data_IF_772055404530
#
_entry.id   IF_772055404530
#
_cell.length_a   1.000
_cell.length_b   1.000
_cell.length_c   1.000
_cell.angle_alpha   90.00
_cell.angle_beta   90.00
_cell.angle_gamma   90.00
#
_symmetry.space_group_name_H-M   'P 1'
#
loop_
_entity.id
_entity.type
_entity.pdbx_description
1 polymer ?
#
# COMPACT_ATOMS: atom_id res chain seq x y z
N UNK A 1 7.30 -10.18 -5.09
CA UNK A 1 6.08 -9.66 -5.55
C UNK A 1 5.69 -10.12 -7.38
N UNK A 2 6.11 -11.07 -7.53
CA UNK A 2 5.68 -11.57 -8.73
C UNK A 2 4.25 -11.99 -8.98
N UNK A 3 3.89 -12.79 -7.89
CA UNK A 3 2.07 -12.93 -7.67
C UNK A 3 1.10 -11.46 -8.23
N UNK A 4 1.74 -10.55 -7.55
CA UNK A 4 1.14 -9.40 -7.39
C UNK A 4 1.27 -8.65 -9.19
N UNK A 5 2.31 -9.06 -9.63
CA UNK A 5 2.72 -8.60 -11.02
C UNK A 5 2.00 -8.88 -12.13
N UNK A 6 1.54 -10.52 -11.69
CA UNK A 6 0.91 -11.66 -12.86
C UNK A 6 -0.23 -11.14 -12.50
N UNK A 7 -0.98 -10.13 -11.99
CA UNK A 7 -2.54 -10.39 -11.67
C UNK A 7 -2.83 -9.15 -12.91
N UNK A 8 -3.98 -9.67 -13.45
CA UNK A 8 -4.51 -8.90 -14.59
C UNK A 8 -5.05 -7.40 -13.96
N UNK A 9 -5.37 -6.71 -12.81
CA UNK A 9 -5.74 -5.98 -12.48
C UNK A 9 -3.76 -4.95 -12.30
N UNK A 10 -2.87 -5.80 -11.63
CA UNK A 10 -1.97 -4.96 -12.04
C UNK A 10 -1.39 -4.77 -13.28
N UNK A 11 -1.61 -5.57 -14.50
CA UNK A 11 -1.00 -5.41 -15.66
C UNK A 11 -1.75 -3.97 -16.26
N UNK A 12 -3.15 -3.85 -15.72
CA UNK A 12 -3.67 -3.02 -16.47
C UNK A 12 -3.86 -1.43 -15.71
N UNK A 13 -3.27 -1.59 -14.58
CA UNK A 13 -3.02 -0.40 -13.66
C UNK A 13 -2.02 0.96 -14.22
N UNK A 14 -2.40 2.15 -14.40
CA UNK A 14 -1.52 2.93 -14.54
C UNK A 14 -0.84 3.33 -13.21
N UNK A 15 -1.94 3.89 -12.50
CA UNK A 15 -1.87 4.94 -11.05
C UNK A 15 -1.81 3.63 -10.25
N UNK A 16 -0.49 3.83 -9.40
CA UNK A 16 -1.18 2.74 -7.95
C UNK A 16 -0.13 3.24 -6.92
N UNK A 17 -1.17 2.96 -5.95
CA UNK A 17 -1.37 3.18 -4.92
C UNK A 17 -0.32 2.72 -4.19
N UNK A 18 0.91 2.03 -3.18
CA UNK A 18 1.82 1.56 -2.68
C UNK A 18 2.47 2.11 -1.70
N UNK A 19 3.32 1.04 -0.64
CA UNK A 19 3.94 1.39 0.55
C UNK A 19 5.47 1.22 0.31
N UNK A 20 5.79 2.21 0.93
CA UNK A 20 7.51 1.80 1.40
C UNK A 20 7.30 0.99 2.53
N UNK A 21 7.91 -0.13 2.25
CA UNK A 21 7.62 -1.15 3.14
C UNK A 21 8.72 -1.02 4.17
N UNK A 22 8.37 -1.38 5.69
CA UNK A 22 9.00 -1.51 6.92
C UNK A 22 9.65 -2.79 7.17
N UNK A 23 10.78 -2.92 7.72
CA UNK A 23 11.37 -4.55 7.97
C UNK A 23 10.60 -5.88 8.49
N UNK A 24 9.14 -5.35 8.89
CA UNK A 24 8.53 -6.45 9.67
C UNK A 24 7.21 -6.41 8.31
N UNK A 25 7.32 -5.60 7.41
CA UNK A 25 6.23 -5.88 6.28
C UNK A 25 6.80 -6.42 4.89
N UNK A 26 5.66 -6.97 4.47
CA UNK A 26 6.22 -7.39 2.58
C UNK A 26 6.60 -6.49 2.15
N UNK A 27 7.93 -6.87 1.61
CA UNK A 27 8.92 -5.57 1.10
C UNK A 27 8.36 -5.42 -0.39
N UNK A 28 8.33 -4.07 -0.37
CA UNK A 28 8.41 -3.14 -1.91
C UNK A 28 9.23 -2.38 -2.42
N UNK A 29 10.12 -2.59 -1.86
CA UNK A 29 11.30 -1.38 -2.29
C UNK A 29 11.88 -2.06 -3.34
N UNK A 30 12.16 -3.19 -3.48
CA UNK A 30 12.59 -3.82 -5.44
C UNK A 30 11.47 -3.77 -5.95
N UNK A 31 10.07 -3.62 -6.00
CA UNK A 31 9.39 -3.16 -6.67
C UNK A 31 9.12 -2.01 -7.51
N UNK A 32 9.34 -1.38 -6.11
CA UNK A 32 8.79 0.40 -6.78
C UNK A 32 10.24 0.77 -7.38
N UNK A 33 11.44 0.26 -7.01
CA UNK A 33 12.46 0.63 -8.23
C UNK A 33 12.58 -0.02 -9.66
N UNK A 34 11.79 -1.09 -9.54
CA UNK A 34 11.10 -1.78 -11.35
C UNK A 34 10.19 -0.87 -11.70
N UNK A 35 9.35 -0.09 -11.02
CA UNK A 35 8.37 -0.08 -11.65
C UNK A 35 8.23 1.43 -11.61
N UNK A 36 8.44 2.08 -11.03
CA UNK A 36 8.65 3.58 -10.49
C UNK A 36 8.85 4.55 -12.30
N UNK A 37 9.70 3.46 -13.25
CA UNK A 37 9.44 4.88 -14.64
C UNK A 37 8.67 3.66 -15.46
N UNK A 38 7.93 2.98 -14.97
CA UNK A 38 6.14 2.07 -16.22
C UNK A 38 5.61 2.35 -15.74
N UNK A 39 5.01 2.65 -14.57
CA UNK A 39 3.94 2.80 -13.95
C UNK A 39 4.11 4.30 -12.65
N UNK A 40 2.98 5.07 -12.86
CA UNK A 40 2.46 5.93 -12.05
C UNK A 40 2.27 5.34 -10.90
N UNK A 41 3.81 5.51 -9.71
CA UNK A 41 3.22 4.60 -8.05
C UNK A 41 3.54 6.41 -7.39
N UNK A 42 2.58 6.28 -6.76
CA UNK A 42 1.88 7.11 -5.39
C UNK A 42 2.21 6.66 -4.32
N UNK A 43 3.39 7.25 -3.07
CA UNK A 43 3.74 6.80 -1.99
C UNK A 43 2.99 7.99 -0.70
N UNK A 44 2.46 7.07 0.19
CA UNK A 44 1.79 8.12 1.35
C UNK A 44 3.08 8.83 2.11
N UNK A 45 2.53 10.42 2.14
CA UNK A 45 3.57 10.76 2.99
C UNK A 45 2.66 11.47 4.26
N UNK A 46 3.20 11.37 5.62
CA UNK A 46 2.77 11.30 6.89
C UNK A 46 2.72 12.74 7.23
N UNK A 47 1.27 13.43 7.16
CA UNK A 47 1.11 15.08 7.59
C UNK A 47 -0.06 15.20 8.52
N UNK A 48 0.56 15.11 10.16
CA UNK A 48 -0.21 15.06 11.13
C UNK A 48 -1.08 13.36 11.18
N UNK A 49 -2.13 13.53 10.87
CA UNK A 49 -3.08 12.64 11.38
C UNK A 49 -3.91 12.07 9.94
N UNK A 50 -3.29 12.67 8.95
CA UNK A 50 -3.67 12.37 7.16
C UNK A 50 -2.62 11.94 6.88
N UNK A 51 -2.48 11.14 6.06
CA UNK A 51 -1.77 11.04 4.25
C UNK A 51 -1.87 11.79 3.15
N UNK A 52 -0.94 12.47 3.15
CA UNK A 52 -0.75 13.08 1.38
C UNK A 52 -0.49 11.99 0.57
N UNK A 53 -0.54 12.22 -0.68
CA UNK A 53 -0.10 11.19 -1.48
C UNK A 53 0.78 12.22 -2.37
N UNK A 54 1.70 11.42 -2.72
CA UNK A 54 3.08 12.37 -3.79
C UNK A 54 3.60 10.91 -5.05
N UNK A 55 4.20 11.05 -5.73
CA UNK A 55 4.48 10.45 -6.82
C UNK A 55 6.07 9.92 -6.46
N UNK A 56 6.24 8.96 -6.67
CA UNK A 56 7.66 8.12 -6.74
C UNK A 56 8.23 8.09 -8.03
N UNK A 57 9.06 9.20 -8.14
CA UNK A 57 9.97 9.54 -9.12
C UNK A 57 10.74 8.13 -9.30
N UNK A 58 11.79 8.42 -8.26
CA UNK A 58 12.95 7.17 -8.35
C UNK A 58 13.12 6.95 -6.76
N UNK A 59 13.43 5.50 -6.72
CA UNK A 59 13.93 4.95 -5.54
C UNK A 59 14.98 6.04 -4.26
N UNK A 60 15.96 6.61 -5.55
CA UNK A 60 17.01 7.45 -4.71
C UNK A 60 16.43 8.74 -4.17
N UNK A 61 15.57 9.50 -4.83
CA UNK A 61 15.24 10.32 -4.16
C UNK A 61 13.80 10.56 -3.00
N UNK A 62 13.81 9.04 -2.01
CA UNK A 62 12.95 8.97 -1.26
C UNK A 62 13.75 9.14 0.01
N UNK A 63 13.35 10.23 1.33
CA UNK A 63 13.80 10.70 2.29
C UNK A 63 13.19 9.92 3.38
N UNK A 64 13.90 9.86 4.88
CA UNK A 64 13.02 9.50 6.00
C UNK A 64 11.98 10.24 5.95
N UNK A 65 10.68 10.17 6.87
CA UNK A 65 10.25 10.50 7.19
C UNK A 65 9.59 10.53 8.70
N UNK A 66 8.54 10.97 8.71
CA UNK A 66 8.11 11.20 10.57
C UNK A 66 8.08 10.13 11.42
N UNK A 67 8.15 8.88 10.59
CA UNK A 67 7.34 7.39 11.12
C UNK A 67 8.75 6.40 10.66
N UNK A 68 9.82 7.00 10.19
CA UNK A 68 11.14 6.21 10.02
C UNK A 68 10.88 6.09 8.51
N UNK A 69 9.75 6.21 7.85
CA UNK A 69 8.88 5.70 6.55
C UNK A 69 9.67 6.33 5.31
N UNK A 70 9.81 5.65 4.21
CA UNK A 70 10.82 6.58 3.34
C UNK A 70 9.63 7.18 2.52
N UNK A 71 9.79 8.41 2.52
CA UNK A 71 8.69 9.00 1.76
C UNK A 71 8.87 10.45 0.69
N UNK A 72 8.68 10.43 -0.58
CA UNK A 72 9.21 11.21 -1.66
C UNK A 72 8.41 12.94 -1.05
N UNK A 73 9.38 13.62 -0.50
CA UNK A 73 9.43 14.31 0.15
C UNK A 73 9.23 16.09 -0.65
N UNK A 74 9.86 15.71 -1.82
CA UNK A 74 10.66 16.86 -2.90
C UNK A 74 9.31 16.86 -3.95
N UNK A 75 8.17 15.86 -3.67
CA UNK A 75 7.38 15.84 -5.36
C UNK A 75 6.27 16.88 -4.84
N UNK A 76 5.78 17.04 -5.97
CA UNK A 76 4.60 18.41 -5.41
C UNK A 76 3.13 17.16 -4.64
N UNK A 77 2.61 17.22 -4.37
CA UNK A 77 1.28 16.53 -3.70
C UNK A 77 -0.02 15.84 -4.93
N UNK A 78 -0.16 15.01 -5.08
CA UNK A 78 -1.09 14.13 -6.03
C UNK A 78 -2.65 14.56 -5.43
N UNK A 79 -3.57 15.10 -6.15
CA UNK A 79 -4.57 15.42 -5.60
C UNK A 79 -6.01 14.92 -6.85
N UNK A 80 -5.16 13.67 -7.72
CA UNK A 80 -5.95 13.47 -8.52
C UNK A 80 -6.56 12.11 -8.30
N UNK A 81 -7.39 11.52 -6.93
CA UNK A 81 -7.45 10.64 -6.31
C UNK A 81 -8.41 9.43 -7.15
N UNK A 82 -9.06 10.17 -8.25
CA UNK A 82 -9.81 9.60 -9.06
C UNK A 82 -9.22 9.08 -10.14
N UNK A 83 -7.94 9.12 -10.19
CA UNK A 83 -7.17 8.41 -11.84
C UNK A 83 -6.54 7.36 -11.02
N UNK A 84 -6.60 7.03 -9.81
CA UNK A 84 -5.90 5.76 -9.01
C UNK A 84 -6.41 4.42 -9.43
N UNK A 85 -5.89 3.41 -9.57
CA UNK A 85 -6.28 2.32 -10.46
C UNK A 85 -6.24 1.31 -9.38
N UNK A 86 -5.39 1.27 -8.59
CA UNK A 86 -4.90 0.02 -7.84
C UNK A 86 -4.20 0.58 -6.40
N UNK A 87 -4.51 0.20 -5.54
CA UNK A 87 -3.97 0.30 -3.83
C UNK A 87 -3.65 -0.65 -3.22
N UNK A 88 -1.89 -0.98 -3.16
CA UNK A 88 -1.35 -1.77 -2.76
C UNK A 88 -1.49 -1.67 -0.82
N UNK A 89 -2.02 -1.91 0.18
CA UNK A 89 -2.31 -1.82 1.03
C UNK A 89 -1.16 -2.27 2.36
N UNK A 90 -0.58 -1.69 3.47
CA UNK A 90 0.13 -2.49 4.51
C UNK A 90 -0.57 -2.84 5.68
N UNK A 91 -0.12 -3.74 6.49
CA UNK A 91 -1.37 -4.22 7.80
C UNK A 91 -0.36 -4.69 8.36
N UNK A 92 -0.40 -5.16 9.50
CA UNK A 92 -0.14 -5.95 10.99
C UNK A 92 -0.87 -7.09 10.47
N UNK A 93 -2.16 -7.42 10.34
CA UNK A 93 -2.49 -8.56 10.14
C UNK A 93 -3.77 -8.37 8.98
N UNK A 94 -4.23 -9.70 8.72
CA UNK A 94 -5.25 -9.45 7.40
C UNK A 94 -6.45 -10.79 7.89
N UNK A 95 -7.12 -10.64 6.96
CA UNK A 95 -8.41 -11.89 6.97
C UNK A 95 -8.20 -12.06 5.74
N UNK A 96 -8.78 -13.71 4.90
CA UNK A 96 -9.23 -14.34 4.16
C UNK A 96 -9.61 -13.23 3.23
N UNK A 97 -11.24 -13.08 3.69
CA UNK A 97 -12.14 -11.95 3.37
C UNK A 97 -11.73 -10.35 3.40
N UNK A 98 -10.58 -10.18 3.78
CA UNK A 98 -10.10 -9.01 2.87
C UNK A 98 -9.97 -7.47 4.30
N UNK A 99 -10.69 -8.19 5.52
CA UNK A 99 -10.32 -7.44 6.67
C UNK A 99 -8.59 -7.13 6.92
N UNK A 100 -8.35 -5.61 7.88
CA UNK A 100 -7.01 -5.58 7.76
C UNK A 100 -7.20 -4.57 9.47
N UNK A 101 -5.83 -5.10 9.89
CA UNK A 101 -5.65 -4.99 11.37
C UNK A 101 -4.16 -3.63 10.95
N UNK A 102 -4.23 -2.70 11.07
CA UNK A 102 -3.33 -1.43 11.17
C UNK A 102 -2.36 -1.02 12.29
N UNK A 103 -1.37 -0.20 12.23
CA UNK A 103 -1.02 -0.03 13.57
C UNK A 103 -1.28 1.14 14.61
N UNK A 104 -2.85 0.84 14.80
CA UNK A 104 -3.27 2.17 15.22
C UNK A 104 -3.42 3.44 15.01
N UNK A 105 -2.94 4.23 14.10
CA UNK A 105 -3.13 5.43 13.88
C UNK A 105 -4.36 5.65 12.64
N UNK A 106 -4.74 4.64 12.41
CA UNK A 106 -6.01 5.26 11.13
C UNK A 106 -6.01 5.80 10.00
N UNK A 107 -4.85 6.54 9.19
CA UNK A 107 -4.06 6.57 8.53
C UNK A 107 -4.99 6.07 7.23
N UNK A 108 -4.33 4.85 7.16
CA UNK A 108 -5.19 4.10 5.81
C UNK A 108 -6.87 4.39 5.37
N UNK A 109 -7.53 4.01 6.86
CA UNK A 109 -9.16 4.25 7.03
C UNK A 109 -9.50 5.26 6.79
N UNK A 110 -8.63 6.24 6.65
CA UNK A 110 -8.93 7.81 6.16
C UNK A 110 -8.95 8.14 5.16
N UNK A 111 -7.96 7.68 4.84
CA UNK A 111 -7.23 7.62 2.97
C UNK A 111 -8.95 7.21 2.60
N UNK A 112 -8.47 5.77 2.67
CA UNK A 112 -9.38 4.74 1.88
C UNK A 112 -10.69 4.71 1.94
N UNK A 113 -11.14 5.92 2.80
CA UNK A 113 -12.98 6.23 2.94
C UNK A 113 -12.90 7.96 2.71
N UNK A 114 -12.08 8.02 1.51
CA UNK A 114 -12.36 9.21 0.37
C UNK A 114 -12.98 8.71 -0.27
N UNK A 115 -14.26 9.33 -1.12
CA UNK A 115 -15.57 8.62 -1.85
C UNK A 115 -14.48 8.31 -3.73
N UNK A 116 -13.31 8.56 -3.39
CA UNK A 116 -12.65 8.72 -5.23
C UNK A 116 -11.84 7.56 -4.66
N UNK A 117 -11.93 6.22 -3.83
CA UNK A 117 -11.40 4.98 -3.55
C UNK A 117 -12.46 3.80 -3.92
N UNK A 118 -13.79 3.97 -4.06
CA UNK A 118 -14.76 3.53 -4.11
C UNK A 118 -14.37 2.55 -5.13
N UNK A 119 -13.98 3.07 -6.32
CA UNK A 119 -13.73 2.19 -7.57
C UNK A 119 -12.21 1.93 -7.16
N UNK A 120 -11.57 2.23 -6.58
CA UNK A 120 -9.99 1.44 -6.77
C UNK A 120 -10.11 -0.03 -5.80
N UNK A 121 -9.39 -1.00 -6.92
CA UNK A 121 -9.45 -2.40 -6.48
C UNK A 121 -7.93 -2.10 -5.26
N UNK A 122 -8.39 -2.72 -3.91
CA UNK A 122 -7.86 -2.96 -2.64
C UNK A 122 -6.86 -3.93 -2.75
N UNK A 123 -5.30 -4.26 -2.70
CA UNK A 123 -4.94 -5.55 -2.17
C UNK A 123 -4.18 -5.36 -1.12
N UNK A 124 -4.00 -6.40 -0.03
CA UNK A 124 -3.42 -6.41 1.07
C UNK A 124 -2.13 -7.68 0.75
N UNK A 125 -1.00 -7.30 1.07
CA UNK A 125 -0.04 -8.04 0.87
C UNK A 125 0.46 -8.74 2.27
N UNK A 126 0.54 -9.75 2.54
CA UNK A 126 0.19 -10.46 3.75
C UNK A 126 1.60 -12.16 3.43
N UNK A 127 2.40 -11.77 4.87
CA UNK A 127 2.91 -13.00 4.97
C UNK A 127 2.12 -14.36 5.71
N UNK A 128 2.69 -15.40 5.39
CA UNK A 128 1.63 -16.51 6.32
C UNK A 128 1.03 -16.30 7.59
N UNK A 129 2.29 -15.71 8.35
CA UNK A 129 2.11 -15.30 9.62
C UNK A 129 0.87 -14.32 10.05
N UNK A 130 0.51 -13.57 9.00
CA UNK A 130 -0.22 -12.30 9.31
C UNK A 130 -1.66 -12.66 9.21
N UNK A 131 -1.90 -13.50 8.56
CA UNK A 131 -2.81 -14.20 8.22
C UNK A 131 -3.97 -15.28 9.41
N UNK A 132 -5.06 -14.09 9.50
CA UNK A 132 -5.99 -14.74 10.87
C UNK A 132 -7.35 -14.88 10.34
N UNK A 133 -7.74 -15.53 11.27
CA UNK A 133 -9.55 -16.32 10.74
C UNK A 133 -10.11 -14.98 11.01
N UNK A 134 -10.03 -14.11 11.98
CA UNK A 134 -11.10 -13.10 11.96
C UNK A 134 -10.25 -12.03 12.79
N UNK A 135 -10.76 -10.45 12.60
CA UNK A 135 -10.95 -9.26 13.04
C UNK A 135 -11.23 -8.70 13.88
N UNK A 136 -11.75 -7.79 14.97
CA UNK A 136 -12.73 -7.12 14.95
C UNK A 136 -12.53 -6.13 14.26
N UNK A 137 -13.80 -5.19 13.15
CA UNK A 137 -13.31 -4.15 12.71
C UNK A 137 -14.45 -3.19 13.06
N UNK A 138 -14.20 -1.69 12.98
CA UNK A 138 -15.08 -0.63 13.10
C UNK A 138 -16.01 -0.55 11.72
N UNK A 139 -17.02 0.61 11.93
CA UNK A 139 -17.77 0.50 11.27
C UNK A 139 -17.37 1.30 9.79
N UNK A 140 -16.02 2.66 10.53
CA UNK A 140 -15.15 2.97 9.67
C UNK A 140 -14.26 2.26 8.69
N UNK A 141 -13.95 1.40 8.70
CA UNK A 141 -12.82 0.42 8.59
C UNK A 141 -13.27 0.21 7.16
N UNK A 142 -12.04 0.36 6.21
CA UNK A 142 -12.19 -0.32 4.85
C UNK A 142 -11.87 -1.75 4.46
N UNK A 143 -12.99 -2.38 3.79
CA UNK A 143 -12.30 -4.01 3.32
C UNK A 143 -11.56 -4.05 2.35
N UNK A 144 -10.55 -4.98 2.42
CA UNK A 144 -9.76 -5.01 1.06
C UNK A 144 -10.39 -5.76 0.10
N UNK A 145 -9.96 -5.73 -1.53
CA UNK A 145 -10.58 -6.51 -2.49
C UNK A 145 -10.45 -7.90 -2.66
N UNK A 146 -8.58 -8.17 -2.14
CA UNK A 146 -8.30 -9.46 -2.41
C UNK A 146 -6.91 -9.36 -1.21
N UNK A 147 -6.08 -10.21 -0.37
CA UNK A 147 -5.40 -10.37 0.84
C UNK A 147 -4.13 -11.53 -0.25
N UNK A 148 -3.00 -11.11 -0.94
CA UNK A 148 -2.01 -11.79 -1.49
C UNK A 148 -0.87 -12.16 -0.45
N UNK A 149 -0.89 -13.48 0.01
CA UNK A 149 0.00 -14.17 0.71
C UNK A 149 1.14 -14.65 -0.02
N UNK A 150 2.00 -14.09 0.51
CA UNK A 150 3.82 -14.18 -0.16
C UNK A 150 4.28 -14.63 0.92
N UNK A 151 5.83 -15.59 0.12
CA UNK A 151 6.77 -16.24 1.13
C UNK A 151 7.49 -15.64 2.30
N UNK A 152 7.41 -15.98 3.29
CA UNK A 152 8.04 -14.93 4.02
C UNK A 152 9.95 -14.71 3.48
N UNK A 153 9.93 -13.85 4.58
CA UNK A 153 11.81 -13.42 3.88
C UNK A 153 12.67 -14.17 3.91
N UNK A 154 12.39 -15.50 4.69
CA UNK A 154 13.33 -16.36 5.09
C UNK A 154 13.40 -17.40 3.86
N UNK A 155 11.92 -17.72 3.07
CA UNK A 155 12.04 -18.41 1.73
C UNK A 155 11.89 -17.78 0.36
N UNK A 156 12.42 -16.57 0.56
CA UNK A 156 13.41 -15.51 -0.23
C UNK A 156 14.61 -15.70 -0.64
N UNK A 157 15.78 -16.51 0.03
CA UNK A 157 16.76 -16.13 -0.05
C UNK A 157 17.20 -17.84 -0.72
#
# INVERSE_FOLDING_TARGET
MRLLEDLPVFQRAHVILVYASLPDEVGTLDFLQRWSEKKQLLLPVVKGDVLELRRCTHLNSLQSGVLKILEPLNEPLFTQYETIDLAIIPGVAFTPDGKRLGRGKGYYDRLLSNPAFRGVYKIGLAFPCQLVTDLPVAPHDVQLNQILTLPSVNSIR
#
